data_IF_801503240352
#
_entry.id   IF_801503240352
#
_cell.length_a   1.000
_cell.length_b   1.000
_cell.length_c   1.000
_cell.angle_alpha   90.00
_cell.angle_beta   90.00
_cell.angle_gamma   90.00
#
_symmetry.space_group_name_H-M   'P 1'
#
loop_
_entity.id
_entity.type
_entity.pdbx_description
1 polymer ?
#
# COMPACT_ATOMS: atom_id res chain seq x y z
N UNK A 1 8.88 4.13 -26.14
CA UNK A 1 9.47 3.19 -26.21
C UNK A 1 10.91 3.40 -26.01
N UNK A 2 11.72 3.53 -24.69
CA UNK A 2 13.20 3.63 -24.20
C UNK A 2 13.62 2.77 -24.46
N UNK A 3 14.95 2.43 -25.20
CA UNK A 3 15.50 1.55 -25.58
C UNK A 3 16.58 1.32 -24.97
N UNK A 4 16.75 0.28 -23.71
CA UNK A 4 17.93 0.29 -22.95
C UNK A 4 19.15 -0.74 -23.50
N UNK A 5 20.03 -0.32 -24.21
CA UNK A 5 21.54 -0.97 -24.12
C UNK A 5 22.23 -1.80 -23.14
N UNK A 6 22.49 -2.91 -23.53
CA UNK A 6 23.54 -3.65 -22.26
C UNK A 6 25.22 -3.48 -23.11
N UNK A 7 25.67 -2.83 -22.58
CA UNK A 7 27.31 -2.46 -22.03
C UNK A 7 27.65 -2.53 -21.44
N UNK A 8 29.22 -3.62 -21.11
CA UNK A 8 29.63 -4.26 -20.28
C UNK A 8 29.14 -4.25 -18.87
N UNK A 9 28.21 -5.36 -18.86
CA UNK A 9 27.16 -5.14 -17.55
C UNK A 9 26.40 -4.36 -16.64
N UNK A 10 26.28 -3.25 -17.52
CA UNK A 10 25.64 -1.89 -17.03
C UNK A 10 24.59 -1.52 -17.91
N UNK A 11 23.10 -1.66 -17.63
CA UNK A 11 22.46 -1.30 -18.52
C UNK A 11 22.10 0.61 -19.03
N UNK A 12 22.53 1.27 -19.84
CA UNK A 12 22.50 2.28 -20.21
C UNK A 12 21.25 2.77 -20.34
N UNK A 13 20.61 3.78 -20.05
CA UNK A 13 19.23 4.34 -20.32
C UNK A 13 19.80 5.60 -21.51
N UNK A 14 18.59 5.78 -22.40
CA UNK A 14 19.36 6.67 -23.48
C UNK A 14 19.70 8.50 -23.06
N UNK A 15 18.90 8.42 -21.63
CA UNK A 15 19.34 9.79 -21.20
C UNK A 15 20.86 9.90 -20.08
N UNK A 16 21.82 8.75 -20.71
CA UNK A 16 22.98 8.69 -19.60
C UNK A 16 22.90 8.63 -18.32
N UNK A 17 21.68 8.34 -17.92
CA UNK A 17 21.70 7.73 -16.94
C UNK A 17 22.23 6.39 -16.42
N UNK A 18 22.85 6.84 -15.46
CA UNK A 18 23.59 4.72 -15.24
C UNK A 18 22.63 4.10 -13.58
N UNK A 19 22.40 2.94 -14.01
CA UNK A 19 21.82 2.34 -13.59
C UNK A 19 22.47 1.37 -12.48
N UNK A 20 22.49 1.42 -10.77
CA UNK A 20 23.03 0.82 -10.47
C UNK A 20 22.23 -0.24 -9.71
N UNK A 21 22.21 -1.51 -9.54
CA UNK A 21 21.66 -2.84 -8.73
C UNK A 21 22.25 -2.29 -7.18
N UNK A 22 20.56 -2.15 -6.30
CA UNK A 22 20.50 -1.68 -4.85
C UNK A 22 20.16 -3.35 -4.33
N UNK A 23 19.30 -4.07 -4.86
CA UNK A 23 18.35 -5.22 -4.55
C UNK A 23 17.58 -5.63 -5.23
N UNK A 24 16.92 -6.74 -5.04
CA UNK A 24 15.59 -7.90 -5.84
C UNK A 24 14.72 -7.63 -5.25
N UNK A 25 13.65 -7.59 -5.76
CA UNK A 25 12.54 -8.02 -5.38
C UNK A 25 11.87 -9.32 -4.43
N UNK A 26 11.78 -9.12 -3.89
CA UNK A 26 11.79 -10.46 -2.79
C UNK A 26 10.57 -11.04 -2.88
N UNK A 27 9.19 -9.98 -2.38
CA UNK A 27 7.60 -10.20 -1.91
C UNK A 27 7.06 -8.89 -2.77
N UNK A 28 6.26 -9.01 -3.46
CA UNK A 28 5.04 -8.39 -4.12
C UNK A 28 3.60 -9.04 -3.00
N UNK A 29 3.13 -7.49 -2.42
CA UNK A 29 1.35 -7.71 -2.37
C UNK A 29 0.50 -6.55 -2.94
N UNK A 30 -0.66 -6.91 -2.88
CA UNK A 30 -1.88 -6.31 -3.45
C UNK A 30 -2.62 -6.42 -2.08
N UNK A 31 -3.05 -5.57 -1.49
CA UNK A 31 -4.44 -5.25 -0.52
C UNK A 31 -5.51 -4.61 -1.21
N UNK A 32 -6.93 -5.62 -1.93
CA UNK A 32 -7.50 -4.91 -2.76
C UNK A 32 -8.35 -4.34 -1.70
N UNK A 33 -8.99 -4.43 -0.62
CA UNK A 33 -9.55 -4.06 0.29
C UNK A 33 -8.61 -3.36 1.63
N UNK A 34 -9.03 -2.10 1.61
CA UNK A 34 -8.35 -0.95 2.81
C UNK A 34 -8.29 -1.66 4.20
N UNK A 35 -7.41 -1.77 5.20
CA UNK A 35 -7.04 -2.27 5.76
C UNK A 35 -6.87 -4.02 6.23
N UNK A 36 -7.70 -4.68 4.82
CA UNK A 36 -7.94 -6.31 4.92
C UNK A 36 -6.74 -7.04 4.29
N UNK A 37 -6.92 -8.16 4.78
CA UNK A 37 -4.95 -8.80 4.47
C UNK A 37 -4.47 -8.69 3.02
N UNK A 38 -3.62 -8.62 3.17
CA UNK A 38 -2.60 -8.73 1.52
C UNK A 38 -2.63 -9.98 0.50
N UNK A 39 -3.17 -10.24 -0.51
CA UNK A 39 -2.66 -10.73 -1.49
C UNK A 39 -1.42 -11.29 -1.90
N UNK A 40 -0.48 -11.76 -1.58
CA UNK A 40 0.90 -12.45 -2.37
C UNK A 40 0.54 -12.78 -3.34
N UNK A 41 1.20 -11.87 -4.75
CA UNK A 41 1.31 -12.04 -6.09
C UNK A 41 3.20 -12.38 -6.56
N UNK A 42 3.55 -12.77 -7.51
CA UNK A 42 4.77 -13.41 -8.10
C UNK A 42 5.06 -12.27 -9.30
N UNK A 43 3.95 -11.92 -9.83
CA UNK A 43 3.64 -11.31 -10.65
C UNK A 43 2.66 -9.78 -11.38
N UNK A 44 2.81 -8.91 -11.31
CA UNK A 44 2.03 -7.28 -11.24
C UNK A 44 1.97 -6.75 -12.24
N UNK A 45 1.07 -6.06 -12.63
CA UNK A 45 1.14 -4.69 -13.26
C UNK A 45 1.50 -3.43 -12.12
N UNK A 46 2.35 -2.16 -12.34
CA UNK A 46 2.18 -1.12 -11.96
C UNK A 46 1.66 -0.19 -12.71
N UNK A 47 0.47 0.55 -12.12
CA UNK A 47 -0.26 1.78 -13.04
C UNK A 47 0.15 2.76 -11.96
N UNK A 48 -0.63 3.43 -12.49
CA UNK A 48 -0.69 5.49 -11.78
C UNK A 48 -0.76 5.22 -10.81
N UNK A 49 -2.02 4.47 -10.33
CA UNK A 49 -2.87 4.76 -9.13
C UNK A 49 -2.10 3.22 -8.10
N UNK A 50 -0.93 2.51 -8.52
CA UNK A 50 -0.76 1.40 -7.61
C UNK A 50 -0.37 0.47 -8.70
N UNK A 51 -0.52 -0.68 -7.64
CA UNK A 51 -0.36 -2.32 -8.19
C UNK A 51 -1.74 -2.59 -8.88
N UNK A 52 -1.55 -3.36 -9.94
CA UNK A 52 -2.75 -4.14 -10.37
C UNK A 52 -2.57 -5.65 -10.85
N UNK A 53 -3.07 -6.42 -10.24
CA UNK A 53 -3.16 -8.61 -10.58
C UNK A 53 -4.62 -8.52 -11.17
N UNK A 54 -4.42 -8.94 -12.33
CA UNK A 54 -6.01 -8.55 -13.51
C UNK A 54 -6.81 -7.60 -13.43
N UNK A 55 -7.64 -7.83 -12.73
CA UNK A 55 -9.06 -6.74 -12.24
C UNK A 55 -8.96 -6.00 -11.23
N UNK A 56 -8.14 -6.60 -10.54
CA UNK A 56 -7.84 -6.32 -8.94
C UNK A 56 -6.67 -5.04 -8.73
N UNK A 57 -6.88 -4.02 -8.36
CA UNK A 57 -6.30 -3.01 -7.57
C UNK A 57 -6.56 -2.60 -6.45
N UNK A 58 -5.39 -2.38 -6.15
CA UNK A 58 -4.45 -1.92 -4.61
C UNK A 58 -5.11 -0.59 -4.17
N UNK A 59 -6.43 -0.98 -2.85
CA UNK A 59 -6.73 -0.21 -2.20
C UNK A 59 -7.96 0.03 -2.99
N UNK A 60 -8.57 -0.41 -3.98
CA UNK A 60 -9.66 0.20 -4.90
C UNK A 60 -11.61 -0.42 -4.22
N UNK A 61 -10.99 -1.07 -2.71
CA UNK A 61 -12.06 -0.87 -2.17
C UNK A 61 -11.72 -0.85 -0.85
N UNK A 62 -13.30 -0.11 -0.02
CA UNK A 62 -13.07 0.36 1.54
C UNK A 62 -14.21 -0.17 2.03
N UNK A 63 -13.91 -0.34 3.40
CA UNK A 63 -15.15 -0.10 4.29
C UNK A 63 -15.43 0.73 4.75
N UNK A 64 -16.89 1.21 4.84
CA UNK A 64 -17.42 2.52 5.30
C UNK A 64 -18.65 2.67 6.12
N UNK A 65 -18.63 3.64 7.19
CA UNK A 65 -20.08 3.73 7.90
C UNK A 65 -21.31 4.47 7.01
N UNK A 66 -22.19 4.22 8.02
CA UNK A 66 -23.48 4.37 6.58
C UNK A 66 -23.01 6.15 6.40
N UNK A 67 -22.65 6.93 6.90
CA UNK A 67 -22.56 8.03 6.57
C UNK A 67 -21.26 8.53 5.94
N UNK A 68 -20.42 7.38 5.22
CA UNK A 68 -19.66 7.16 4.40
C UNK A 68 -18.37 7.29 4.70
N UNK A 69 -17.75 7.10 6.18
CA UNK A 69 -16.92 8.25 6.76
C UNK A 69 -16.28 6.60 6.63
N UNK A 70 -15.00 6.85 6.06
CA UNK A 70 -14.32 5.34 6.15
C UNK A 70 -14.28 4.44 7.76
N UNK A 71 -13.94 2.78 7.82
CA UNK A 71 -13.40 2.22 8.26
C UNK A 71 -12.26 1.82 8.62
N UNK A 72 -11.27 2.06 9.22
CA UNK A 72 -10.13 1.27 9.18
C UNK A 72 -9.68 0.33 10.06
N UNK A 73 -8.39 -0.24 9.86
CA UNK A 73 -8.06 -1.62 11.19
C UNK A 73 -7.61 -0.49 12.12
N UNK A 74 -7.15 0.83 12.38
CA UNK A 74 -6.88 1.33 13.85
C UNK A 74 -8.48 1.48 14.10
N UNK A 75 -9.60 1.62 14.00
CA UNK A 75 -10.94 1.42 14.56
C UNK A 75 -11.55 -0.08 14.75
N UNK A 76 -11.26 -0.87 13.67
CA UNK A 76 -11.76 -2.05 13.44
C UNK A 76 -10.61 -3.19 13.44
N UNK A 77 -9.68 -3.45 14.33
CA UNK A 77 -8.42 -3.91 14.12
C UNK A 77 -8.47 -5.67 13.35
N UNK A 78 -10.02 -6.57 13.61
CA UNK A 78 -10.24 -7.58 12.83
C UNK A 78 -10.20 -7.65 11.53
N UNK A 79 -10.35 -6.12 10.89
CA UNK A 79 -10.55 -6.35 9.58
C UNK A 79 -8.83 -7.29 9.09
N UNK A 80 -7.69 -7.02 9.61
CA UNK A 80 -6.39 -7.68 9.24
C UNK A 80 -7.12 -9.25 8.62
N UNK A 81 -7.89 -9.94 9.62
CA UNK A 81 -8.16 -11.13 9.22
C UNK A 81 -9.12 -11.54 8.15
N UNK A 82 -9.83 -10.57 7.60
CA UNK A 82 -10.31 -10.73 6.59
C UNK A 82 -9.35 -11.13 5.41
N UNK A 83 -8.97 -12.45 4.76
CA UNK A 83 -8.93 -13.06 3.84
C UNK A 83 -9.58 -12.55 2.15
N UNK A 84 -8.52 -12.66 1.39
CA UNK A 84 -9.63 -12.08 -0.08
C UNK A 84 -8.68 -13.26 -1.04
N UNK A 85 -9.54 -13.68 -1.39
CA UNK A 85 -9.00 -14.80 -3.04
C UNK A 85 -9.84 -14.35 -4.17
N UNK A 86 -8.36 -14.40 -5.66
CA UNK A 86 -9.16 -13.59 -6.64
C UNK A 86 -9.20 -14.34 -7.49
N UNK A 87 -10.57 -15.05 -8.56
CA UNK A 87 -10.79 -15.90 -9.04
C UNK A 87 -11.67 -15.83 -10.30
N UNK A 88 -11.85 -15.95 -10.98
CA UNK A 88 -12.98 -16.08 -12.25
C UNK A 88 -13.62 -14.95 -12.34
N UNK A 89 -13.14 -13.60 -12.35
CA UNK A 89 -14.12 -12.61 -12.13
C UNK A 89 -14.62 -12.32 -10.74
N UNK A 90 -14.53 -12.68 -9.57
CA UNK A 90 -14.87 -12.90 -8.36
C UNK A 90 -14.14 -12.52 -7.40
N UNK A 91 -14.07 -12.13 -6.04
CA UNK A 91 -13.58 -11.71 -4.91
C UNK A 91 -14.51 -12.65 -4.04
N UNK A 92 -13.33 -13.57 -3.12
CA UNK A 92 -14.11 -14.37 -1.99
C UNK A 92 -13.42 -13.61 -0.95
N UNK A 93 -14.39 -13.21 0.09
CA UNK A 93 -14.16 -12.81 1.40
C UNK A 93 -14.35 -13.87 2.10
N UNK A 94 -13.16 -14.08 3.20
CA UNK A 94 -13.15 -15.22 4.19
C UNK A 94 -12.81 -14.57 5.57
N UNK A 95 -13.17 -14.70 6.61
CA UNK A 95 -13.10 -14.40 7.93
C UNK A 95 -12.87 -15.29 9.01
N UNK A 96 -12.61 -15.96 9.99
CA UNK A 96 -12.84 -16.41 11.37
C UNK A 96 -14.17 -16.58 11.97
N UNK A 97 -14.79 -17.63 11.79
CA UNK A 97 -16.48 -17.66 12.52
C UNK A 97 -17.18 -17.24 11.10
N UNK A 98 -17.08 -17.00 9.94
CA UNK A 98 -17.82 -16.68 8.87
C UNK A 98 -17.96 -17.33 7.68
N UNK A 99 -19.24 -17.49 7.05
CA UNK A 99 -19.30 -18.08 5.72
C UNK A 99 -18.30 -17.65 4.75
N UNK A 100 -17.95 -18.11 3.76
CA UNK A 100 -17.56 -17.25 2.45
C UNK A 100 -18.17 -16.15 1.88
N UNK A 101 -18.12 -15.03 1.72
CA UNK A 101 -18.66 -14.01 1.25
C UNK A 101 -18.24 -13.70 -0.65
N UNK A 102 -18.92 -14.10 -1.20
CA UNK A 102 -18.78 -14.05 -3.30
C UNK A 102 -19.10 -12.78 -3.76
N UNK A 103 -18.40 -11.78 -4.38
CA UNK A 103 -18.68 -10.90 -5.04
C UNK A 103 -18.44 -10.45 -6.35
N UNK A 104 -19.02 -10.34 -7.23
CA UNK A 104 -17.88 -9.70 -9.05
C UNK A 104 -16.78 -8.56 -8.62
N UNK A 105 -16.18 -8.47 -9.33
CA UNK A 105 -14.35 -7.72 -9.31
C UNK A 105 -15.57 -6.57 -9.69
N UNK A 106 -16.39 -6.76 -10.82
CA UNK A 106 -17.16 -5.65 -11.80
C UNK A 106 -18.59 -5.70 -11.26
N UNK A 107 -18.48 -4.42 -10.65
CA UNK A 107 -20.02 -4.14 -9.46
C UNK A 107 -21.01 -4.00 -11.13
N UNK A 108 -22.29 -4.07 -10.81
CA UNK A 108 -23.53 -3.45 -11.46
C UNK A 108 -23.25 -1.66 -11.89
N UNK A 109 -23.56 -1.08 -12.46
CA UNK A 109 -23.60 0.63 -12.64
C UNK A 109 -24.28 0.88 -12.06
N UNK A 110 -25.62 0.45 -12.39
CA UNK A 110 -26.78 0.74 -10.94
C UNK A 110 -26.67 0.94 -10.00
N UNK A 111 -25.44 0.37 -9.51
CA UNK A 111 -25.09 -0.20 -7.81
C UNK A 111 -25.20 1.67 -7.81
N UNK A 112 -25.34 1.92 -6.19
CA UNK A 112 -25.28 3.50 -6.17
C UNK A 112 -23.74 4.44 -5.58
N UNK A 113 -23.66 5.38 -6.35
CA UNK A 113 -22.21 5.63 -5.45
C UNK A 113 -22.48 6.66 -4.44
N UNK A 114 -21.33 6.03 -3.61
CA UNK A 114 -21.66 7.03 -2.31
C UNK A 114 -20.90 8.06 -2.22
N UNK A 115 -21.07 9.01 -2.04
CA UNK A 115 -19.93 10.31 -1.16
C UNK A 115 -19.06 9.94 0.16
N UNK A 116 -18.29 9.33 0.10
CA UNK A 116 -16.95 8.70 1.00
C UNK A 116 -16.25 10.30 1.66
N UNK A 117 -15.64 9.88 2.77
CA UNK A 117 -14.33 10.68 3.52
C UNK A 117 -13.46 10.11 4.21
N UNK A 118 -12.36 10.32 3.75
CA UNK A 118 -10.90 9.25 3.80
C UNK A 118 -9.63 10.32 4.48
N UNK A 119 -9.71 10.50 5.54
CA UNK A 119 -8.86 11.21 6.40
C UNK A 119 -9.41 12.76 5.45
N UNK A 120 -10.15 13.45 6.20
CA UNK A 120 -10.98 14.67 5.89
C UNK A 120 -11.34 15.27 4.27
N UNK A 121 -10.30 14.13 3.17
CA UNK A 121 -10.85 14.26 2.20
C UNK A 121 -12.11 13.23 1.72
N UNK A 122 -13.02 14.12 0.47
CA UNK A 122 -13.99 13.49 -0.36
C UNK A 122 -13.16 12.65 -1.21
N UNK A 123 -14.04 11.42 -1.37
CA UNK A 123 -14.05 10.80 -2.75
C UNK A 123 -14.92 9.60 -2.29
N UNK A 124 -15.49 8.97 -3.92
CA UNK A 124 -16.71 8.41 -3.94
C UNK A 124 -16.16 6.79 -4.36
N UNK A 125 -17.22 6.10 -4.06
CA UNK A 125 -17.33 4.54 -4.06
C UNK A 125 -19.00 4.04 -4.37
N UNK A 126 -18.61 3.16 -5.28
CA UNK A 126 -19.99 2.63 -5.62
C UNK A 126 -20.19 1.24 -4.88
N UNK A 127 -21.27 1.35 -4.41
CA UNK A 127 -21.71 0.50 -3.47
C UNK A 127 -21.39 -1.14 -3.56
N UNK A 128 -21.05 -2.21 -2.85
CA UNK A 128 -20.91 -3.45 -3.27
C UNK A 128 -22.54 -4.59 -2.93
N UNK A 129 -23.37 -4.00 -2.33
CA UNK A 129 -24.72 -4.19 -1.98
C UNK A 129 -24.48 -4.35 -0.59
N UNK A 130 -26.11 -5.18 -0.42
CA UNK A 130 -26.40 -5.31 0.75
C UNK A 130 -25.73 -6.57 1.41
N UNK A 131 -26.09 -7.66 0.78
CA UNK A 131 -25.43 -9.10 1.54
C UNK A 131 -23.68 -9.01 2.02
N UNK A 132 -22.91 -7.98 0.88
CA UNK A 132 -21.02 -7.86 1.51
C UNK A 132 -21.79 -7.16 2.97
N UNK A 133 -22.45 -5.86 2.63
CA UNK A 133 -22.56 -4.75 4.03
C UNK A 133 -22.83 -5.98 5.23
N UNK A 134 -24.17 -6.84 4.70
CA UNK A 134 -24.71 -7.21 6.00
C UNK A 134 -23.16 -8.34 7.01
N UNK A 135 -22.36 -8.78 5.76
CA UNK A 135 -21.55 -9.74 5.76
C UNK A 135 -20.49 -9.20 7.12
N UNK A 136 -19.80 -7.80 6.42
CA UNK A 136 -18.84 -7.11 7.62
C UNK A 136 -19.92 -6.78 8.68
N UNK A 137 -20.67 -5.98 9.00
CA UNK A 137 -21.46 -5.74 9.73
C UNK A 137 -21.63 -7.19 10.90
N UNK A 138 -21.93 -8.21 10.64
CA UNK A 138 -22.03 -9.42 11.25
C UNK A 138 -20.67 -10.07 11.86
N UNK A 139 -19.52 -9.67 10.74
CA UNK A 139 -17.93 -9.92 11.60
C UNK A 139 -17.73 -9.26 12.44
N UNK A 140 -17.66 -7.96 12.18
CA UNK A 140 -17.25 -7.03 12.81
C UNK A 140 -18.23 -6.89 14.58
N UNK A 141 -19.54 -7.37 14.24
CA UNK A 141 -19.84 -7.36 15.50
C UNK A 141 -20.89 -5.81 16.20
N UNK A 142 -20.50 -5.00 15.09
CA UNK A 142 -20.94 -3.73 15.40
C UNK A 142 -22.10 -2.86 14.94
N UNK A 143 -22.22 -1.31 14.82
CA UNK A 143 -23.09 -0.40 13.83
C UNK A 143 -22.73 -0.88 12.26
N UNK A 144 -23.90 -0.94 11.29
CA UNK A 144 -23.81 -0.82 10.22
C UNK A 144 -22.85 -0.51 9.12
N UNK A 145 -22.02 -1.42 8.38
CA UNK A 145 -20.88 -0.73 7.79
C UNK A 145 -21.58 -1.49 5.87
N UNK A 146 -20.83 -0.70 5.15
CA UNK A 146 -20.85 -1.06 3.27
C UNK A 146 -19.37 -1.38 3.29
N UNK A 147 -19.32 -2.17 2.16
CA UNK A 147 -17.89 -2.09 1.21
C UNK A 147 -18.70 -1.48 0.08
N UNK A 148 -17.57 -0.06 -0.39
CA UNK A 148 -17.54 0.43 -1.20
C UNK A 148 -16.57 -0.01 -2.37
N UNK A 149 -16.58 0.58 -4.12
CA UNK A 149 -15.36 0.05 -4.66
C UNK A 149 -14.86 1.23 -5.59
N UNK A 150 -13.99 1.77 -5.56
CA UNK A 150 -13.03 2.83 -6.56
C UNK A 150 -13.28 2.26 -8.01
N UNK A 151 -14.31 3.42 -9.21
CA UNK A 151 -14.08 3.09 -10.34
C UNK A 151 -12.96 4.37 -10.66
N UNK A 152 -12.23 3.78 -11.57
CA UNK A 152 -11.32 4.65 -12.89
C UNK A 152 -12.09 6.04 -13.08
N UNK A 153 -13.23 5.97 -13.30
CA UNK A 153 -13.85 7.06 -14.03
C UNK A 153 -14.33 7.87 -12.86
N UNK A 154 -13.85 7.49 -11.59
CA UNK A 154 -14.07 8.48 -10.32
C UNK A 154 -12.60 9.37 -10.30
N UNK A 155 -12.99 10.41 -9.60
CA UNK A 155 -11.68 11.15 -9.55
C UNK A 155 -10.91 10.76 -7.94
N UNK A 156 -9.83 10.37 -7.98
CA UNK A 156 -9.06 10.13 -6.75
C UNK A 156 -8.84 11.59 -6.03
N UNK A 157 -8.15 10.91 -4.68
CA UNK A 157 -7.39 11.62 -3.86
C UNK A 157 -5.98 12.11 -4.30
N UNK A 158 -6.10 13.71 -4.67
CA UNK A 158 -4.38 13.64 -5.17
C UNK A 158 -3.59 14.62 -4.54
N UNK A 159 -2.25 13.96 -4.87
CA UNK A 159 -1.08 14.30 -4.32
C UNK A 159 -1.58 15.78 -3.68
N UNK A 160 -1.63 16.63 -4.15
CA UNK A 160 -1.90 18.11 -3.88
C UNK A 160 -3.16 18.27 -2.95
N UNK A 161 -4.18 17.72 -2.36
CA UNK A 161 -4.64 17.90 -1.73
C UNK A 161 -4.26 16.78 -0.51
N UNK A 162 -3.49 15.73 -0.49
CA UNK A 162 -3.10 14.83 0.49
C UNK A 162 -1.84 15.57 1.30
N UNK A 163 -0.99 16.11 0.30
CA UNK A 163 -0.07 16.84 0.63
C UNK A 163 0.46 18.75 0.21
N UNK A 164 -0.64 19.67 0.43
CA UNK A 164 -0.66 20.92 0.17
C UNK A 164 0.23 21.74 -0.18
N UNK A 165 1.08 21.61 1.54
CA UNK A 165 2.45 21.77 1.23
C UNK A 165 3.86 21.81 0.39
N UNK A 166 3.97 20.74 0.01
CA UNK A 166 4.73 19.82 -0.65
C UNK A 166 4.51 20.00 -2.19
N UNK A 167 4.45 20.97 -2.47
CA UNK A 167 4.59 21.72 -4.22
C UNK A 167 5.32 21.00 -4.50
N UNK A 168 6.20 20.41 -5.05
CA UNK A 168 7.55 19.96 -5.61
C UNK A 168 7.20 18.22 -5.69
N UNK A 169 6.51 17.69 -4.88
CA UNK A 169 5.99 15.97 -5.23
C UNK A 169 5.49 16.18 -6.62
N UNK A 170 5.49 15.35 -6.89
CA UNK A 170 5.45 14.44 -8.44
C UNK A 170 3.33 14.63 -8.52
N UNK A 171 3.32 14.93 -9.52
CA UNK A 171 1.57 14.67 -10.00
C UNK A 171 0.62 13.67 -9.81
N UNK A 172 0.36 12.91 -9.20
CA UNK A 172 -0.16 11.41 -8.75
C UNK A 172 -1.46 11.31 -8.08
N UNK A 173 -2.68 10.38 -8.48
CA UNK A 173 -3.91 10.38 -7.61
C UNK A 173 -3.68 8.79 -7.10
N UNK A 174 -4.64 8.47 -5.93
CA UNK A 174 -4.93 7.27 -5.39
C UNK A 174 -6.25 7.25 -4.86
N UNK A 175 -6.88 5.84 -5.20
CA UNK A 175 -8.18 5.64 -4.85
C UNK A 175 -8.12 5.69 -2.54
N UNK A 176 -7.98 4.49 -2.27
CA UNK A 176 -7.97 4.58 -1.18
C UNK A 176 -7.17 3.94 0.09
N UNK A 177 -5.26 3.98 -0.71
CA UNK A 177 -4.53 3.95 -0.69
C UNK A 177 -4.41 5.00 1.30
N UNK A 178 -3.08 5.53 1.64
CA UNK A 178 -3.67 6.25 3.00
C UNK A 178 -3.30 7.47 1.72
N UNK A 179 -1.74 7.39 1.31
CA UNK A 179 -1.25 8.29 0.38
C UNK A 179 -0.61 8.00 -0.53
N UNK A 180 -0.05 7.15 -0.94
CA UNK A 180 0.84 7.11 -1.94
C UNK A 180 0.36 5.65 -3.20
N UNK A 181 0.48 5.70 -4.23
CA UNK A 181 0.73 4.62 -5.68
C UNK A 181 1.27 3.29 -4.63
N UNK A 182 2.78 3.38 -4.17
CA UNK A 182 3.49 2.48 -3.91
C UNK A 182 4.29 2.61 -2.59
N UNK A 183 4.39 1.58 -1.39
CA UNK A 183 4.78 1.03 -0.44
C UNK A 183 5.89 0.28 -0.33
N UNK A 184 7.48 0.82 -0.26
CA UNK A 184 8.31 -0.48 -0.30
C UNK A 184 8.94 -0.29 1.26
N UNK A 185 9.95 -1.39 0.88
CA UNK A 185 10.55 -1.82 2.37
C UNK A 185 11.14 -2.36 1.91
N UNK A 186 12.70 -2.78 3.02
CA UNK A 186 13.55 -3.77 2.47
C UNK A 186 13.55 -4.94 3.73
N UNK A 187 13.74 -5.65 3.42
CA UNK A 187 14.51 -6.85 4.50
C UNK A 187 15.27 -6.61 5.37
N UNK A 188 16.16 -6.12 4.88
CA UNK A 188 16.89 -5.47 6.10
C UNK A 188 16.42 -4.77 6.99
N UNK A 189 15.84 -3.70 6.52
CA UNK A 189 15.05 -2.76 7.54
C UNK A 189 14.30 -3.47 8.84
N UNK A 190 13.92 -4.25 8.77
CA UNK A 190 12.79 -5.23 9.15
C UNK A 190 13.53 -6.59 9.84
N UNK A 191 14.42 -6.78 9.23
CA UNK A 191 15.62 -7.62 10.22
C UNK A 191 16.31 -6.40 11.50
N UNK A 192 16.82 -5.51 10.92
CA UNK A 192 17.16 -4.45 12.29
C UNK A 192 16.42 -4.19 13.41
N UNK A 193 14.95 -3.77 12.80
CA UNK A 193 13.57 -3.81 13.94
C UNK A 193 13.69 -4.85 14.65
N UNK A 194 13.71 -6.03 14.54
CA UNK A 194 13.41 -7.00 14.72
C UNK A 194 14.68 -7.56 15.71
N UNK A 195 15.81 -6.99 16.00
CA UNK A 195 17.18 -7.01 16.69
C UNK A 195 16.66 -6.42 18.13
N UNK A 196 15.78 -5.23 17.78
CA UNK A 196 15.38 -4.65 18.71
C UNK A 196 14.29 -4.49 19.65
N UNK A 197 13.14 -5.59 19.32
CA UNK A 197 12.17 -6.19 19.70
C UNK A 197 12.29 -7.21 20.34
N UNK A 198 11.16 -7.55 21.82
CA UNK A 198 11.43 -8.86 22.20
C UNK A 198 10.10 -9.90 21.46
N UNK A 199 8.98 -8.93 20.98
CA UNK A 199 8.14 -9.88 20.26
C UNK A 199 8.53 -9.25 18.70
N UNK A 200 8.92 -10.64 18.15
CA UNK A 200 9.39 -10.29 16.29
C UNK A 200 8.32 -10.14 15.54
N UNK A 201 8.32 -8.91 14.61
CA UNK A 201 7.05 -8.67 14.19
C UNK A 201 7.63 -9.44 12.85
N UNK A 202 6.35 -9.09 12.21
CA UNK A 202 6.30 -9.53 9.96
C UNK A 202 6.15 -8.47 9.43
N UNK A 203 6.64 -8.86 7.95
CA UNK A 203 6.46 -7.54 7.34
C UNK A 203 4.79 -6.96 6.81
N UNK A 204 3.85 -7.81 6.70
CA UNK A 204 2.51 -8.02 6.89
C UNK A 204 1.81 -6.83 8.06
N UNK A 205 2.92 -6.44 9.09
CA UNK A 205 2.44 -4.93 10.24
C UNK A 205 2.75 -3.78 9.28
N UNK A 206 3.65 -3.68 8.77
CA UNK A 206 3.92 -2.59 8.30
C UNK A 206 3.06 -2.41 6.39
N UNK A 207 2.54 -3.24 6.36
CA UNK A 207 1.76 -3.67 4.52
C UNK A 207 2.44 -2.83 3.39
N UNK A 208 3.63 -2.83 3.04
CA UNK A 208 3.94 -2.71 1.83
C UNK A 208 3.67 -3.30 0.92
N UNK A 209 3.65 -2.70 -0.32
CA UNK A 209 3.47 -3.59 -1.75
C UNK A 209 4.73 -4.09 -2.17
N UNK A 210 6.22 -3.86 -2.15
CA UNK A 210 7.10 -4.13 -2.87
C UNK A 210 8.02 -4.49 -1.62
N UNK A 211 8.45 -5.78 -1.60
CA UNK A 211 9.85 -5.73 -0.24
C UNK A 211 11.00 -6.20 -1.38
N UNK A 212 12.07 -5.67 -0.81
CA UNK A 212 13.12 -5.58 -1.22
C UNK A 212 14.62 -6.25 -0.80
N UNK A 213 15.28 -7.46 -1.37
CA UNK A 213 16.33 -8.15 -0.57
C UNK A 213 17.58 -7.63 -1.57
N UNK A 214 18.88 -7.77 -0.55
CA UNK A 214 20.25 -7.70 -1.15
C UNK A 214 20.25 -6.83 -0.61
N UNK A 215 20.32 -5.56 0.44
CA UNK A 215 20.84 -3.84 0.33
C UNK A 215 20.83 -3.64 2.25
N UNK A 216 21.38 -2.94 2.37
CA UNK A 216 21.54 -2.79 4.14
C UNK A 216 20.31 -2.33 4.50
N UNK A 217 20.12 -2.22 5.82
CA UNK A 217 19.36 -1.48 6.56
C UNK A 217 18.66 -0.50 6.30
N UNK A 218 17.59 0.05 5.99
CA UNK A 218 17.38 1.52 5.14
C UNK A 218 17.94 2.26 4.48
N UNK A 219 18.83 1.17 3.64
CA UNK A 219 19.10 1.69 2.43
C UNK A 219 18.24 2.33 1.11
N UNK A 220 16.95 1.70 1.37
CA UNK A 220 15.76 2.03 0.90
C UNK A 220 15.11 3.51 0.70
N UNK A 221 15.70 4.73 1.92
CA UNK A 221 15.58 5.96 2.54
C UNK A 221 16.51 6.57 1.11
N UNK A 222 17.73 6.22 1.05
CA UNK A 222 18.28 6.87 -0.20
C UNK A 222 18.38 6.82 -1.43
N UNK A 223 17.12 6.14 -2.01
CA UNK A 223 16.51 5.54 -3.24
C UNK A 223 15.68 6.80 -3.57
N UNK A 224 16.08 7.24 -4.38
CA UNK A 224 15.37 8.78 -5.00
C UNK A 224 14.89 8.48 -6.36
N UNK A 225 15.15 7.65 -7.02
CA UNK A 225 14.78 6.93 -8.37
C UNK A 225 14.86 5.25 -8.79
N UNK A 226 13.90 4.74 -9.15
CA UNK A 226 14.21 3.55 -9.14
C UNK A 226 13.40 2.84 -10.31
N UNK A 227 14.12 1.97 -10.98
CA UNK A 227 13.58 1.22 -12.16
C UNK A 227 13.58 -0.36 -11.82
N UNK A 228 12.26 -1.02 -12.02
CA UNK A 228 12.33 -2.37 -11.65
C UNK A 228 11.43 -2.84 -12.64
N UNK A 229 11.75 -4.41 -13.28
CA UNK A 229 10.91 -4.33 -14.66
C UNK A 229 11.04 -3.06 -15.48
N UNK A 230 9.93 -3.48 -16.21
CA UNK A 230 9.44 -1.95 -17.07
C UNK A 230 9.08 -0.61 -15.74
N UNK A 231 9.06 -0.85 -14.77
CA UNK A 231 7.96 0.44 -14.11
C UNK A 231 9.78 1.31 -13.26
N UNK A 232 9.39 2.68 -13.75
CA UNK A 232 9.97 4.10 -13.37
C UNK A 232 9.17 4.29 -12.18
N UNK A 233 9.60 4.49 -10.81
CA UNK A 233 9.32 5.13 -9.84
C UNK A 233 10.28 6.59 -9.02
N UNK A 234 9.69 7.19 -8.51
CA UNK A 234 10.25 8.35 -8.08
C UNK A 234 9.77 8.28 -6.51
N UNK A 235 10.68 8.98 -5.89
CA UNK A 235 10.48 8.89 -4.50
C UNK A 235 9.65 9.83 -3.97
N UNK A 236 8.55 9.60 -3.04
CA UNK A 236 7.49 11.05 -2.91
C UNK A 236 8.05 11.13 -1.62
N UNK A 237 8.09 10.49 -0.41
CA UNK A 237 8.09 10.93 1.02
C UNK A 237 8.80 9.30 1.70
N UNK A 238 9.11 9.71 2.61
CA UNK A 238 9.13 8.44 3.93
C UNK A 238 7.62 8.21 4.15
N UNK A 239 7.51 6.87 4.68
CA UNK A 239 6.61 6.38 5.44
C UNK A 239 6.28 6.57 7.40
N UNK A 240 5.78 8.12 7.40
CA UNK A 240 5.27 8.01 9.04
C UNK A 240 4.29 6.58 9.52
N UNK A 241 4.96 5.80 10.55
CA UNK A 241 4.06 5.08 10.71
C UNK A 241 3.40 5.20 11.97
N UNK A 242 2.31 4.51 11.94
CA UNK A 242 0.91 5.44 13.05
C UNK A 242 0.75 3.54 14.08
N UNK A 243 -0.14 3.52 14.31
CA UNK A 243 -0.97 2.46 15.71
C UNK A 243 -1.57 1.49 14.51
N UNK A 244 -1.59 1.74 13.15
CA UNK A 244 -1.86 0.19 12.59
C UNK A 244 -1.01 -0.69 13.14
N UNK A 245 0.42 -0.49 13.06
CA UNK A 245 1.77 -1.12 12.71
C UNK A 245 1.53 -2.06 14.19
N UNK A 246 0.82 -1.47 15.17
CA UNK A 246 0.71 -2.41 15.91
C UNK A 246 -0.53 -3.88 16.65
N UNK A 247 -1.23 -3.48 15.07
CA UNK A 247 -2.27 -5.00 15.44
C UNK A 247 -1.57 -5.89 14.15
N UNK A 248 -2.01 -6.74 15.18
CA UNK A 248 -1.11 -8.04 15.05
C UNK A 248 -1.87 -8.82 13.76
N UNK A 249 -1.54 -9.31 12.77
CA UNK A 249 -1.63 -9.28 11.02
C UNK A 249 -2.77 -11.16 11.24
N UNK A 250 -2.54 -11.89 12.48
CA UNK A 250 -2.51 -12.97 12.21
C UNK A 250 -3.65 -13.03 13.19
N UNK A 251 -3.43 -12.68 14.32
CA UNK A 251 -4.81 -12.26 15.46
C UNK A 251 -6.00 -11.41 16.14
N UNK A 252 -5.30 -10.05 14.73
CA UNK A 252 -6.52 -8.52 14.90
C UNK A 252 -6.40 -8.19 16.61
N UNK A 253 -5.21 -8.79 17.38
CA UNK A 253 -5.25 -7.75 18.05
C UNK A 253 -4.44 -6.54 18.50
N UNK A 254 -4.64 -5.54 18.61
CA UNK A 254 -3.91 -4.66 19.10
C UNK A 254 -3.40 -4.63 19.90
N UNK A 255 -1.59 -4.30 19.87
CA UNK A 255 -0.75 -3.91 20.97
C UNK A 255 -0.87 -2.31 21.99
N UNK A 256 -1.27 -1.60 20.68
CA UNK A 256 -1.39 -0.03 21.32
C UNK A 256 0.06 0.55 21.43
N UNK A 257 1.75 -0.43 21.72
CA UNK A 257 2.63 0.03 21.99
C UNK A 257 3.76 -0.42 20.73
N UNK A 258 4.05 -1.77 20.40
CA UNK A 258 5.02 -1.95 19.90
C UNK A 258 4.20 -2.79 18.30
N UNK A 259 4.99 -2.69 17.33
CA UNK A 259 6.62 -1.95 16.82
C UNK A 259 6.60 -0.47 17.12
N UNK A 260 5.59 0.26 17.66
CA UNK A 260 6.07 1.81 17.30
C UNK A 260 6.65 2.59 18.30
N UNK A 261 6.62 2.22 19.51
CA UNK A 261 7.42 2.84 20.73
C UNK A 261 8.97 2.16 20.18
N UNK A 262 9.66 1.21 19.48
CA UNK A 262 10.84 1.13 19.66
C UNK A 262 10.82 1.83 18.48
N UNK A 263 9.91 1.80 17.24
CA UNK A 263 10.38 2.79 15.90
C UNK A 263 10.38 4.01 16.40
N UNK A 264 9.80 4.61 17.16
CA UNK A 264 9.84 5.86 17.73
C UNK A 264 11.29 6.31 18.73
N UNK A 265 11.90 5.39 19.28
CA UNK A 265 13.12 5.62 19.95
C UNK A 265 14.34 6.03 19.16
N UNK A 266 14.52 5.62 17.49
CA UNK A 266 15.28 5.19 16.52
C UNK A 266 15.03 5.72 15.39
N UNK A 267 14.09 6.06 15.11
CA UNK A 267 13.52 6.41 13.43
C UNK A 267 12.72 7.44 13.60
N UNK A 268 12.63 8.50 14.58
CA UNK A 268 12.11 9.97 14.21
C UNK A 268 12.64 10.69 13.20
N UNK A 269 11.60 11.40 12.16
CA UNK A 269 12.36 12.22 11.41
C UNK A 269 13.94 13.48 11.92
N UNK A 270 14.38 14.14 11.13
CA UNK A 270 15.48 15.16 11.04
C UNK A 270 14.33 16.25 11.67
N UNK A 271 14.95 17.04 12.22
CA UNK A 271 13.66 18.14 12.43
C UNK A 271 13.62 19.22 11.65
N UNK A 272 14.40 19.59 10.82
CA UNK A 272 14.23 20.41 9.30
C UNK A 272 12.70 19.63 9.09
N UNK A 273 12.38 18.97 8.79
CA UNK A 273 10.94 18.01 8.45
C UNK A 273 9.84 17.58 8.86
N UNK A 274 10.11 18.61 10.30
CA UNK A 274 9.23 17.51 11.75
C UNK A 274 7.80 18.13 11.31
N UNK A 275 7.67 19.34 10.50
CA UNK A 275 6.44 19.62 10.00
C UNK A 275 5.32 19.04 9.44
N UNK A 276 6.15 17.96 8.44
CA UNK A 276 5.61 16.75 8.04
C UNK A 276 5.33 15.33 7.96
N UNK A 277 6.34 15.04 9.37
CA UNK A 277 6.33 13.99 9.71
C UNK A 277 5.50 13.85 11.24
N UNK A 278 5.74 15.23 11.90
CA UNK A 278 5.57 15.29 13.36
C UNK A 278 6.64 14.15 14.55
N UNK A 279 5.76 13.69 14.75
CA UNK A 279 6.58 12.52 16.05
C UNK A 279 6.34 11.26 15.22
N UNK A 280 5.73 10.98 14.44
CA UNK A 280 6.06 9.79 13.81
C UNK A 280 7.04 8.83 13.03
N UNK A 281 7.45 7.47 13.31
CA UNK A 281 8.63 7.56 13.36
C UNK A 281 8.60 7.03 11.77
N UNK A 282 9.39 6.88 11.19
CA UNK A 282 9.64 6.75 9.73
C UNK A 282 10.32 5.14 9.09
N UNK A 283 9.57 4.25 8.66
CA UNK A 283 9.84 2.69 7.76
C UNK A 283 9.04 2.60 7.26
N UNK A 284 10.00 2.60 5.59
CA UNK A 284 9.35 2.43 4.47
C UNK A 284 9.43 3.49 3.44
N UNK A 285 9.33 3.40 2.11
CA UNK A 285 9.45 4.54 1.71
C UNK A 285 8.14 4.40 0.61
N UNK A 286 7.64 5.81 -0.08
CA UNK A 286 6.50 5.86 -0.28
C UNK A 286 6.94 6.51 -1.84
N UNK A 287 6.28 5.65 -2.63
CA UNK A 287 6.60 6.04 -4.58
C UNK A 287 5.58 6.14 -5.52
N UNK A 288 6.06 7.53 -6.11
CA UNK A 288 4.52 7.50 -7.72
C UNK A 288 5.57 7.00 -8.76
N UNK A 289 4.74 6.50 -9.63
CA UNK A 289 4.68 6.14 -10.86
C UNK A 289 4.59 6.66 -11.89
N UNK A 290 5.97 6.47 -12.63
CA UNK A 290 6.35 8.08 -13.46
C UNK A 290 6.24 6.66 -14.79
N UNK A 291 6.58 5.85 -14.87
CA UNK A 291 6.47 4.91 -16.26
C UNK A 291 5.59 3.61 -16.12
N UNK A 292 4.11 3.03 -15.94
CA UNK A 292 3.74 1.92 -15.97
C UNK A 292 4.63 1.30 -16.67
N UNK A 293 4.25 -0.19 -15.95
CA UNK A 293 4.68 -1.21 -16.73
C UNK A 293 4.29 -2.94 -15.96
N UNK A 294 5.12 -3.74 -16.04
CA UNK A 294 5.29 -4.79 -14.88
C UNK A 294 6.16 -4.63 -13.84
N UNK A 295 5.87 -5.41 -13.20
CA UNK A 295 6.95 -6.08 -12.26
C UNK A 295 7.07 -7.48 -11.60
N UNK A 296 8.06 -8.13 -11.86
CA UNK A 296 7.63 -9.34 -10.75
C UNK A 296 8.85 -9.64 -9.32
N UNK A 297 8.68 -11.20 -8.87
CA UNK A 297 9.28 -11.17 -7.71
C UNK A 297 10.50 -11.72 -8.52
N UNK A 298 12.11 -11.46 -7.78
CA UNK A 298 13.22 -11.76 -8.71
C UNK A 298 13.63 -10.46 -9.82
N UNK A 299 12.95 -9.70 -9.79
CA UNK A 299 13.51 -8.59 -10.51
C UNK A 299 14.35 -7.83 -9.96
N UNK A 300 15.58 -7.64 -10.34
CA UNK A 300 16.67 -6.17 -9.99
C UNK A 300 16.11 -5.00 -10.00
N UNK A 301 16.16 -4.41 -8.63
CA UNK A 301 15.79 -3.11 -8.40
C UNK A 301 17.37 -2.46 -8.83
N UNK A 302 17.19 -1.36 -9.38
CA UNK A 302 17.73 -0.53 -10.21
C UNK A 302 17.69 0.99 -9.45
N UNK A 303 18.75 1.91 -8.97
CA UNK A 303 18.59 3.02 -8.35
C UNK A 303 19.65 3.87 -9.54
N UNK A 304 18.45 4.86 -10.05
CA UNK A 304 18.92 5.68 -11.19
C UNK A 304 20.33 6.75 -11.04
N UNK A 305 21.19 6.57 -10.85
CA UNK A 305 22.22 7.65 -10.63
C UNK A 305 22.60 8.48 -11.73
N UNK A 306 23.43 9.80 -11.54
CA UNK A 306 23.52 10.92 -12.70
C UNK A 306 25.24 10.24 -12.63
#
# INVERSE_FOLDING_TARGET
MAYYTFNSGTWEAEAGRRLQQVGTVSKVWIYPIKSCKGVSVCETECTDMGLRCGKVRDRFWMVVKEDGHMVTARQEPRLVLVSITMENNYLTLEAPGMDQMVLPIKLPSSNKIHDCRLFGLDIRGRDCGDEVAQWFTSYLKTQPYRLVQFDTSMKGRTTKKLYPSESYLQNYEVAYPDCSPIHLISEASLADLNTRLKKKVKMEYFRPNIMVSGCEAFEEDTWDELLIGDVEMKKVLSCPRCILTTVDPDTGIIDRKEPLETLKSYRLCDPSVKSLYQTSPLFGMYFSVERVGSLRVGDPVYRMVD
#
